data_IF_404305500064
#
_entry.id   IF_404305500064
#
_cell.length_a   1.000
_cell.length_b   1.000
_cell.length_c   1.000
_cell.angle_alpha   90.00
_cell.angle_beta   90.00
_cell.angle_gamma   90.00
#
_symmetry.space_group_name_H-M   'P 1'
#
loop_
_entity.id
_entity.type
_entity.pdbx_description
1 polymer ?
#
# COMPACT_ATOMS: atom_id res chain seq x y z
N UNK A 1 -10.08 -0.65 -26.66
CA UNK A 1 -10.71 -1.04 -25.44
C UNK A 1 -9.36 -1.99 -24.99
N UNK A 2 -8.51 -2.76 -25.66
CA UNK A 2 -7.71 -3.79 -24.89
C UNK A 2 -6.75 -2.59 -24.29
N UNK A 3 -6.00 -1.79 -25.00
CA UNK A 3 -5.09 -0.87 -24.28
C UNK A 3 -5.77 0.27 -23.08
N UNK A 4 -6.89 0.34 -23.03
CA UNK A 4 -7.73 0.96 -21.51
C UNK A 4 -7.50 0.33 -20.77
N UNK A 5 -7.78 -0.98 -21.13
CA UNK A 5 -8.60 -1.74 -19.81
C UNK A 5 -6.68 -2.50 -19.10
N UNK A 6 -5.73 -2.68 -20.04
CA UNK A 6 -4.26 -2.72 -19.53
C UNK A 6 -3.65 -1.38 -18.48
N UNK A 7 -3.86 -0.30 -19.61
CA UNK A 7 -3.73 0.89 -18.69
C UNK A 7 -4.08 0.80 -17.34
N UNK A 8 -5.26 0.60 -17.29
CA UNK A 8 -6.31 0.82 -16.31
C UNK A 8 -5.60 -0.20 -15.30
N UNK A 9 -5.73 -1.40 -16.03
CA UNK A 9 -4.77 -2.55 -14.90
C UNK A 9 -3.88 -2.55 -14.46
N UNK A 10 -2.83 -1.44 -15.23
CA UNK A 10 -1.32 -1.19 -14.68
C UNK A 10 -1.76 -0.03 -13.54
N UNK A 11 -2.27 0.83 -13.23
CA UNK A 11 -2.73 1.70 -12.56
C UNK A 11 -2.83 1.39 -11.11
N UNK A 12 -4.19 0.38 -11.34
CA UNK A 12 -4.80 -0.24 -10.26
C UNK A 12 -3.71 -1.03 -9.49
N UNK A 13 -3.02 -1.68 -9.83
CA UNK A 13 -2.04 -3.05 -9.79
C UNK A 13 -0.97 -1.85 -9.10
N UNK A 14 -0.58 -0.90 -9.75
CA UNK A 14 0.73 0.11 -9.24
C UNK A 14 0.05 1.02 -7.68
N UNK A 15 -1.46 0.90 -7.80
CA UNK A 15 -1.90 1.92 -6.50
C UNK A 15 -2.02 0.80 -5.69
N UNK A 16 -2.01 -0.31 -5.96
CA UNK A 16 -2.58 -1.47 -4.36
C UNK A 16 -1.39 -1.63 -3.95
N UNK A 17 -0.20 -1.79 -5.09
CA UNK A 17 1.12 -2.39 -4.41
C UNK A 17 1.54 -1.28 -3.32
N UNK A 18 1.33 0.23 -3.89
CA UNK A 18 2.46 1.38 -3.00
C UNK A 18 1.24 1.11 -1.84
N UNK A 19 -0.08 1.21 -1.97
CA UNK A 19 -0.65 1.19 -0.60
C UNK A 19 -0.34 -0.23 0.29
N UNK A 20 -0.20 -1.15 -0.67
CA UNK A 20 0.03 -2.66 0.73
C UNK A 20 1.59 -1.86 1.11
N UNK A 21 2.70 -1.83 0.57
CA UNK A 21 3.82 -1.39 1.02
C UNK A 21 4.01 -0.67 1.95
N UNK A 22 3.01 0.68 1.98
CA UNK A 22 2.85 1.84 3.39
C UNK A 22 1.85 1.24 4.27
N UNK A 23 1.07 0.59 4.39
CA UNK A 23 0.13 -0.15 5.58
C UNK A 23 1.48 -1.19 5.97
N UNK A 24 1.92 -2.62 5.62
CA UNK A 24 3.00 -3.02 5.59
C UNK A 24 4.57 -2.17 6.46
N UNK A 25 4.75 -1.25 5.58
CA UNK A 25 5.97 -1.02 6.49
C UNK A 25 5.18 0.27 7.95
N UNK A 26 4.00 0.56 7.84
CA UNK A 26 3.38 1.61 8.79
C UNK A 26 3.19 0.61 10.13
N UNK A 27 2.25 -0.60 10.23
CA UNK A 27 2.23 -1.92 10.64
C UNK A 27 3.84 -2.21 11.49
N UNK A 28 4.41 -2.63 10.61
CA UNK A 28 6.03 -3.24 11.52
C UNK A 28 6.51 -1.87 11.92
N UNK A 29 6.67 -0.74 11.75
CA UNK A 29 7.01 0.63 12.62
C UNK A 29 6.28 0.89 14.06
N UNK A 30 5.38 0.27 13.47
CA UNK A 30 4.09 0.24 14.72
C UNK A 30 4.58 -0.72 16.08
N UNK A 31 4.18 -2.13 15.32
CA UNK A 31 4.60 -2.89 16.22
C UNK A 31 6.68 -2.72 16.98
N UNK A 32 7.63 -2.06 16.02
CA UNK A 32 8.46 -2.38 16.94
C UNK A 32 8.59 -1.00 17.44
N UNK A 33 8.13 -0.10 17.60
CA UNK A 33 7.95 1.17 18.61
C UNK A 33 6.93 0.57 19.92
N UNK A 34 5.97 -0.24 19.85
CA UNK A 34 5.40 -0.55 20.59
C UNK A 34 5.84 -1.27 21.64
N UNK A 35 6.86 -2.76 21.05
CA UNK A 35 7.78 -3.25 21.86
C UNK A 35 9.13 -2.51 22.43
N UNK A 36 9.67 -1.51 21.83
CA UNK A 36 10.11 -0.59 22.65
C UNK A 36 9.96 0.15 23.92
N UNK A 37 8.48 0.39 23.93
CA UNK A 37 7.94 1.32 24.49
C UNK A 37 7.81 -0.07 25.94
N UNK A 38 7.43 -1.04 25.62
CA UNK A 38 7.25 -1.83 26.99
C UNK A 38 8.88 -2.58 27.24
N UNK A 39 9.72 -2.73 26.79
CA UNK A 39 10.77 -2.88 27.41
C UNK A 39 11.30 -1.55 28.15
N UNK A 40 10.93 -0.45 27.54
CA UNK A 40 11.27 1.00 28.25
C UNK A 40 10.69 0.85 29.81
N UNK A 41 8.99 0.75 29.41
CA UNK A 41 8.45 0.49 31.15
C UNK A 41 8.97 -0.90 31.77
N UNK A 42 9.20 -1.57 31.57
CA UNK A 42 10.00 -3.03 32.46
C UNK A 42 11.17 -2.31 32.68
N UNK A 43 12.28 -2.02 31.93
CA UNK A 43 13.28 -1.41 32.46
C UNK A 43 12.91 -0.07 33.31
N UNK A 44 11.73 0.79 33.33
CA UNK A 44 11.62 1.64 34.40
C UNK A 44 11.63 0.79 35.18
N UNK A 45 10.53 0.15 35.27
CA UNK A 45 10.02 -0.97 36.97
C UNK A 45 11.13 -1.85 37.60
N UNK A 46 11.74 -2.41 36.43
CA UNK A 46 13.42 -3.13 37.07
C UNK A 46 14.16 -2.23 37.70
N UNK A 47 14.72 -0.80 37.03
CA UNK A 47 15.39 0.12 38.11
C UNK A 47 14.61 0.43 39.66
N UNK A 48 13.48 0.70 39.65
CA UNK A 48 12.48 1.02 40.52
C UNK A 48 12.81 -0.18 41.98
N UNK A 49 13.01 -0.93 41.70
CA UNK A 49 13.05 -2.33 42.11
C UNK A 49 14.00 -2.87 42.69
N UNK A 50 15.26 -2.53 42.25
CA UNK A 50 16.69 -2.31 42.55
C UNK A 50 17.10 -1.65 43.64
N UNK A 51 18.20 -2.73 44.61
CA UNK A 51 18.64 -2.18 45.98
C UNK A 51 19.72 -2.75 45.57
N UNK A 52 20.89 -1.64 45.27
CA UNK A 52 21.97 -1.57 45.28
C UNK A 52 22.82 -1.32 46.85
N UNK A 53 22.37 -1.05 47.31
CA UNK A 53 23.02 -0.84 49.10
C UNK A 53 23.58 -1.96 49.33
N UNK A 54 23.28 -2.78 49.09
CA UNK A 54 24.09 -4.39 49.68
C UNK A 54 25.41 -4.53 48.60
N UNK A 55 26.10 -5.73 49.25
CA UNK A 55 27.59 -6.03 48.38
C UNK A 55 26.62 -7.07 46.66
N UNK A 56 25.71 -7.96 46.97
CA UNK A 56 24.94 -8.44 45.63
C UNK A 56 23.69 -7.26 45.82
N UNK A 57 23.24 -6.76 45.14
CA UNK A 57 22.37 -6.37 44.42
C UNK A 57 20.89 -6.47 45.19
N UNK A 58 19.63 -6.60 45.42
CA UNK A 58 18.20 -7.11 45.51
C UNK A 58 17.45 -6.82 44.75
N UNK A 59 16.50 -7.34 44.37
CA UNK A 59 15.19 -6.63 44.37
C UNK A 59 14.58 -6.80 45.23
N UNK A 60 13.92 -5.68 45.54
CA UNK A 60 12.89 -5.30 46.91
C UNK A 60 11.55 -6.20 46.62
N UNK A 61 11.35 -6.34 45.33
CA UNK A 61 10.05 -7.38 45.00
C UNK A 61 10.05 -7.72 43.59
N UNK A 62 9.39 -9.11 43.49
CA UNK A 62 9.30 -10.03 42.14
C UNK A 62 8.65 -8.54 40.86
N UNK A 63 9.18 -8.95 39.60
CA UNK A 63 9.14 -8.80 38.46
C UNK A 63 7.50 -8.92 38.49
N UNK A 64 6.34 -7.88 37.59
CA UNK A 64 4.91 -8.59 37.56
C UNK A 64 4.77 -9.70 36.82
N UNK A 65 5.51 -9.44 35.42
CA UNK A 65 5.08 -10.14 34.62
C UNK A 65 5.61 -11.96 35.06
N UNK A 66 4.75 -12.60 35.05
CA UNK A 66 5.23 -14.20 35.15
C UNK A 66 5.74 -14.96 34.28
N UNK A 67 6.40 -14.45 32.92
CA UNK A 67 7.13 -14.93 32.20
C UNK A 67 8.58 -14.68 32.74
N UNK A 68 8.67 -14.03 33.69
CA UNK A 68 10.15 -13.75 34.07
C UNK A 68 10.17 -15.13 35.43
N UNK A 69 9.52 -15.73 35.48
CA UNK A 69 9.75 -16.82 36.68
C UNK A 69 9.32 -18.26 35.55
N UNK A 70 9.48 -18.17 34.72
CA UNK A 70 9.13 -19.39 33.56
C UNK A 70 10.41 -19.23 32.60
N UNK A 71 11.34 -20.63 33.06
CA UNK A 71 12.54 -21.30 31.93
C UNK A 71 11.93 -21.01 30.81
N UNK A 72 12.86 -19.61 30.29
CA UNK A 72 12.65 -19.99 28.18
C UNK A 72 11.10 -19.11 27.76
N UNK A 73 10.47 -18.44 29.13
CA UNK A 73 9.45 -17.74 29.08
C UNK A 73 8.89 -16.26 28.14
N UNK A 74 10.58 -15.91 27.44
CA UNK A 74 10.71 -14.83 26.51
C UNK A 74 10.81 -13.90 26.66
N UNK A 75 10.98 -13.83 28.23
CA UNK A 75 10.90 -12.45 28.98
C UNK A 75 11.98 -12.37 29.55
N UNK A 76 13.23 -11.43 29.81
CA UNK A 76 14.27 -12.14 30.64
C UNK A 76 14.76 -10.48 31.12
N UNK A 77 15.44 -10.75 32.10
CA UNK A 77 16.47 -9.78 33.04
C UNK A 77 17.46 -9.97 33.22
N UNK A 78 18.14 -9.24 33.57
CA UNK A 78 19.92 -9.46 34.06
C UNK A 78 20.42 -7.98 34.72
N UNK A 79 21.25 -8.26 35.95
CA UNK A 79 21.75 -7.12 36.08
C UNK A 79 23.54 -7.58 36.52
N UNK A 80 24.35 -6.64 35.76
CA UNK A 80 25.76 -6.88 35.82
C UNK A 80 26.79 -5.78 36.27
N UNK A 81 27.65 -5.91 36.92
CA UNK A 81 27.94 -5.42 37.01
C UNK A 81 28.81 -4.31 36.01
N UNK A 82 29.91 -3.31 36.32
CA UNK A 82 30.61 -2.75 34.56
C UNK A 82 31.72 -3.66 33.99
N UNK A 83 32.07 -4.52 34.83
CA UNK A 83 32.79 -5.52 34.03
C UNK A 83 32.64 -6.81 33.58
N UNK A 84 31.05 -6.62 33.47
CA UNK A 84 30.25 -7.59 32.20
C UNK A 84 29.54 -8.79 33.38
N UNK A 85 30.03 -8.88 34.94
CA UNK A 85 29.70 -9.95 35.64
C UNK A 85 28.20 -9.99 36.04
N UNK A 86 27.73 -11.12 35.95
CA UNK A 86 26.09 -11.19 36.01
C UNK A 86 26.37 -11.34 37.56
N UNK A 87 25.47 -10.65 38.53
CA UNK A 87 25.23 -10.19 39.83
C UNK A 87 23.59 -11.01 39.98
N UNK A 88 22.75 -10.21 39.28
CA UNK A 88 21.54 -11.03 39.09
C UNK A 88 20.63 -11.20 37.91
N UNK A 89 19.60 -12.34 37.89
CA UNK A 89 18.84 -12.69 36.87
C UNK A 89 17.68 -13.12 37.37
N UNK A 90 16.86 -12.84 36.04
CA UNK A 90 15.17 -13.75 36.12
C UNK A 90 15.98 -15.24 36.18
N UNK A 91 14.82 -15.50 36.90
CA UNK A 91 14.52 -17.33 36.81
C UNK A 91 14.15 -17.63 35.42
N UNK A 92 13.96 -16.87 34.22
CA UNK A 92 14.01 -17.41 32.81
C UNK A 92 15.01 -17.95 31.92
N UNK A 93 15.90 -17.04 32.35
CA UNK A 93 17.60 -17.41 31.83
C UNK A 93 17.94 -18.49 32.34
N UNK A 94 17.30 -19.20 33.78
CA UNK A 94 18.02 -19.80 33.81
C UNK A 94 19.40 -19.92 34.25
N UNK A 95 20.70 -20.51 33.93
CA UNK A 95 22.11 -20.63 34.04
C UNK A 95 22.66 -19.75 32.69
N UNK A 96 21.58 -19.48 32.28
CA UNK A 96 22.18 -18.40 30.64
C UNK A 96 22.33 -16.89 31.25
N UNK A 97 23.04 -16.49 30.21
CA UNK A 97 22.99 -14.71 30.31
C UNK A 97 22.97 -14.52 28.91
N UNK A 98 22.24 -13.39 28.75
CA UNK A 98 22.31 -11.78 27.59
C UNK A 98 23.14 -11.66 27.14
N UNK A 99 24.13 -11.49 25.96
CA UNK A 99 25.29 -10.93 25.59
C UNK A 99 25.09 -9.15 25.98
N UNK A 100 25.98 -8.74 26.43
CA UNK A 100 25.69 -7.30 26.85
C UNK A 100 26.70 -6.72 25.49
N UNK A 101 26.46 -5.45 24.95
CA UNK A 101 26.52 -4.78 23.92
C UNK A 101 27.85 -4.00 24.25
N UNK A 102 28.66 -4.19 23.07
CA UNK A 102 30.14 -3.36 23.36
C UNK A 102 29.99 -1.81 24.04
N UNK A 103 28.60 -1.43 23.47
CA UNK A 103 28.75 0.37 23.79
C UNK A 103 27.61 0.20 24.93
N UNK A 104 27.58 0.64 26.20
CA UNK A 104 26.16 0.82 26.94
C UNK A 104 26.40 2.17 27.34
N UNK A 105 25.15 2.62 26.84
CA UNK A 105 24.74 4.20 27.03
C UNK A 105 23.91 4.97 28.57
N UNK A 106 24.04 5.71 29.22
CA UNK A 106 23.02 5.75 30.10
C UNK A 106 21.51 5.83 29.48
N UNK A 107 21.84 6.43 28.07
CA UNK A 107 20.29 7.05 27.74
C UNK A 107 19.91 5.27 27.17
N UNK A 108 20.64 3.82 27.46
CA UNK A 108 20.58 2.68 26.71
C UNK A 108 21.07 2.32 25.82
N UNK A 109 21.01 1.70 24.74
CA UNK A 109 21.39 0.64 23.62
C UNK A 109 20.04 -0.24 23.78
N UNK A 110 19.39 -0.46 22.38
CA UNK A 110 18.36 -1.36 21.77
C UNK A 110 19.18 -2.53 20.75
N UNK A 111 19.54 -3.60 21.04
CA UNK A 111 20.03 -4.13 19.77
C UNK A 111 19.43 -6.03 19.69
N UNK A 112 19.41 -6.15 18.96
CA UNK A 112 18.79 -7.60 18.67
C UNK A 112 20.07 -8.54 19.61
N UNK A 113 19.61 -9.68 19.84
CA UNK A 113 20.26 -10.42 20.76
C UNK A 113 19.23 -12.31 20.80
N UNK A 114 20.34 -13.01 20.90
CA UNK A 114 19.89 -14.27 20.83
C UNK A 114 19.29 -15.04 22.25
N UNK A 115 17.55 -15.15 22.52
CA UNK A 115 18.13 -15.41 23.63
C UNK A 115 18.40 -17.29 23.86
N UNK A 116 18.14 -17.88 25.26
CA UNK A 116 18.79 -19.22 25.96
C UNK A 116 18.46 -20.19 25.10
N UNK A 117 17.31 -20.00 24.35
CA UNK A 117 16.47 -20.69 23.86
C UNK A 117 16.84 -20.79 22.09
N UNK A 118 17.61 -19.98 21.72
CA UNK A 118 18.63 -20.07 20.28
C UNK A 118 17.80 -19.26 19.39
N UNK A 119 16.56 -18.42 19.94
CA UNK A 119 15.61 -17.50 19.39
C UNK A 119 15.87 -16.10 19.48
N UNK A 120 15.50 -15.47 18.21
CA UNK A 120 15.20 -13.69 18.34
C UNK A 120 14.45 -13.36 19.25
N UNK A 121 15.77 -12.24 19.96
CA UNK A 121 14.95 -11.37 21.06
C UNK A 121 15.63 -9.88 20.50
N UNK A 122 14.99 -8.86 21.64
CA UNK A 122 15.34 -7.72 20.86
C UNK A 122 15.51 -7.15 23.03
N UNK A 123 16.67 -6.73 22.99
CA UNK A 123 17.36 -6.24 24.70
C UNK A 123 17.71 -4.59 24.46
N UNK A 124 17.24 -4.17 26.04
CA UNK A 124 17.19 -3.10 26.14
C UNK A 124 18.49 -2.92 26.91
N UNK A 125 19.47 -2.43 26.89
CA UNK A 125 20.76 -2.63 28.21
C UNK A 125 20.44 -0.72 28.51
N UNK A 126 21.15 -0.58 29.77
CA UNK A 126 21.29 0.78 30.45
C UNK A 126 22.41 0.33 31.68
N UNK A 127 23.16 1.44 31.46
CA UNK A 127 23.98 1.66 32.71
C UNK A 127 23.25 3.02 33.56
N UNK A 128 23.82 2.47 34.89
CA UNK A 128 23.25 3.11 35.84
C UNK A 128 23.86 3.69 36.89
N UNK A 129 24.15 4.36 37.44
CA UNK A 129 24.96 4.87 38.80
C UNK A 129 24.21 5.23 39.86
N UNK A 130 24.25 4.33 40.61
CA UNK A 130 23.55 4.22 42.01
C UNK A 130 24.08 4.70 43.18
N UNK A 131 24.01 5.48 43.80
CA UNK A 131 24.33 6.54 44.74
C UNK A 131 24.01 6.24 46.44
N UNK A 132 25.54 5.85 47.07
CA UNK A 132 24.97 5.18 48.32
C UNK A 132 25.02 5.89 49.27
N UNK A 133 24.20 6.09 50.00
CA UNK A 133 23.35 6.27 51.45
C UNK A 133 25.04 6.60 52.27
N UNK A 134 25.33 5.54 52.47
CA UNK A 134 26.68 5.50 53.41
C UNK A 134 27.90 6.28 53.70
N UNK A 135 28.01 7.03 51.91
CA UNK A 135 29.09 7.93 51.47
C UNK A 135 29.95 6.98 51.33
N UNK A 136 30.07 6.04 50.99
CA UNK A 136 30.55 5.23 50.30
C UNK A 136 30.96 5.58 48.10
N UNK A 137 31.48 4.76 47.90
CA UNK A 137 31.85 5.06 46.37
C UNK A 137 30.57 4.78 45.21
N UNK A 138 30.29 5.60 44.38
CA UNK A 138 29.08 5.35 43.64
C UNK A 138 29.09 4.02 42.26
N UNK A 139 28.02 2.91 42.81
CA UNK A 139 27.90 2.08 41.86
C UNK A 139 27.64 1.86 40.83
N UNK A 140 28.32 1.80 39.63
CA UNK A 140 27.72 1.37 38.17
C UNK A 140 27.30 0.33 38.02
N UNK A 141 25.88 0.02 37.87
CA UNK A 141 25.33 -1.25 37.15
C UNK A 141 25.15 -1.48 35.74
N UNK A 142 24.82 -2.24 35.00
CA UNK A 142 24.22 -2.39 33.74
C UNK A 142 22.98 -3.60 34.12
N UNK A 143 22.32 -2.86 33.61
CA UNK A 143 20.90 -3.74 33.43
C UNK A 143 20.71 -3.91 32.28
N UNK A 144 19.78 -5.02 32.22
CA UNK A 144 19.43 -5.21 30.36
C UNK A 144 18.60 -6.30 31.02
N UNK A 145 17.14 -5.66 30.17
CA UNK A 145 15.59 -6.96 29.94
C UNK A 145 15.53 -6.69 27.84
N UNK A 146 14.91 -7.99 28.11
CA UNK A 146 14.98 -8.45 26.66
C UNK A 146 13.76 -9.48 26.32
N UNK A 147 12.94 -9.25 25.22
CA UNK A 147 12.03 -10.00 24.98
C UNK A 147 12.12 -10.49 23.61
N UNK A 148 11.86 -11.78 23.61
CA UNK A 148 11.60 -12.50 22.61
C UNK A 148 10.76 -11.77 20.94
N UNK A 149 11.07 -11.86 20.10
CA UNK A 149 10.36 -11.24 19.29
C UNK A 149 9.40 -12.42 17.86
N UNK A 150 9.86 -13.57 18.35
CA UNK A 150 9.26 -14.67 16.93
C UNK A 150 8.26 -14.82 17.33
N UNK A 151 7.21 -14.54 18.20
CA UNK A 151 5.56 -14.29 18.16
C UNK A 151 4.88 -12.75 17.48
N UNK A 152 6.26 -11.90 17.71
CA UNK A 152 5.83 -10.81 16.47
C UNK A 152 6.17 -10.88 15.24
N UNK A 153 7.17 -11.60 15.07
CA UNK A 153 7.60 -12.26 13.77
C UNK A 153 6.85 -12.85 13.06
N UNK A 154 6.01 -13.83 13.68
CA UNK A 154 4.85 -14.59 13.12
C UNK A 154 3.85 -13.84 12.92
N UNK A 155 3.30 -13.33 13.54
CA UNK A 155 1.88 -11.82 13.89
C UNK A 155 2.70 -11.10 12.28
N UNK A 156 3.41 -10.73 12.05
CA UNK A 156 3.79 -9.90 11.14
C UNK A 156 3.41 -10.47 9.74
N UNK A 157 4.13 -11.88 9.92
CA UNK A 157 4.05 -12.44 8.47
C UNK A 157 2.28 -12.60 8.53
N UNK A 158 1.81 -13.20 9.57
CA UNK A 158 0.25 -13.34 9.50
C UNK A 158 -0.45 -12.09 8.59
N UNK A 159 -0.05 -10.86 8.97
CA UNK A 159 -0.98 -9.81 8.90
C UNK A 159 -0.36 -9.28 7.88
N UNK A 160 0.94 -10.13 6.82
CA UNK A 160 1.34 -9.71 5.58
C UNK A 160 0.27 -10.61 4.20
N UNK A 161 -0.08 -11.79 5.19
CA UNK A 161 -0.27 -12.56 4.33
C UNK A 161 -1.88 -12.35 4.46
N UNK A 162 -2.35 -11.55 4.99
CA UNK A 162 -3.73 -11.29 5.39
C UNK A 162 -4.21 -10.05 4.41
N UNK A 163 -3.35 -9.13 4.77
CA UNK A 163 -3.13 -8.14 3.70
C UNK A 163 -3.28 -8.10 2.15
N UNK A 164 -2.37 -9.05 1.59
CA UNK A 164 -2.19 -9.36 0.79
C UNK A 164 -3.69 -10.22 0.05
N UNK A 165 -4.31 -10.92 0.69
CA UNK A 165 -5.31 -11.62 0.44
C UNK A 165 -6.70 -10.51 0.15
N UNK A 166 -6.43 -9.21 1.02
CA UNK A 166 -7.37 -8.24 0.73
C UNK A 166 -7.37 -7.76 -0.30
N UNK A 167 -6.03 -7.50 -0.46
CA UNK A 167 -5.51 -6.43 -1.49
C UNK A 167 -5.93 -7.30 -2.69
N UNK A 168 -5.75 -8.61 -3.19
CA UNK A 168 -6.09 -9.19 -4.20
C UNK A 168 -7.58 -9.60 -4.34
N UNK A 169 -8.52 -9.29 -3.37
CA UNK A 169 -10.07 -9.49 -3.45
C UNK A 169 -10.33 -7.88 -3.84
N UNK A 170 -9.54 -7.09 -3.58
CA UNK A 170 -9.85 -5.31 -3.68
C UNK A 170 -9.44 -5.35 -5.31
N UNK A 171 -8.07 -5.79 -5.69
CA UNK A 171 -7.66 -5.87 -7.08
C UNK A 171 -8.72 -6.49 -8.57
N UNK A 172 -8.97 -7.60 -8.08
CA UNK A 172 -10.06 -8.46 -8.81
C UNK A 172 -11.63 -6.87 -9.08
N UNK A 173 -12.33 -6.69 -7.51
CA UNK A 173 -13.02 -6.06 -7.74
C UNK A 173 -13.35 -4.81 -8.75
N UNK A 174 -12.15 -4.30 -8.46
CA UNK A 174 -11.51 -3.02 -8.93
C UNK A 174 -11.32 -3.32 -10.86
N UNK A 175 -10.83 -4.12 -10.49
CA UNK A 175 -10.41 -4.76 -12.27
C UNK A 175 -11.83 -4.94 -13.10
N UNK A 176 -12.65 -5.64 -12.59
CA UNK A 176 -13.81 -6.16 -12.71
C UNK A 176 -15.13 -4.53 -12.98
N UNK A 177 -14.96 -3.85 -11.58
CA UNK A 177 -15.79 -2.85 -11.99
C UNK A 177 -15.09 -1.36 -13.02
N UNK A 178 -14.14 -1.42 -13.37
CA UNK A 178 -13.41 -0.57 -14.39
C UNK A 178 -13.51 -1.23 -15.83
N UNK A 179 -13.56 -2.73 -16.04
CA UNK A 179 -13.97 -3.44 -17.36
C UNK A 179 -15.18 -3.61 -17.83
N UNK A 180 -15.96 -2.89 -16.90
CA UNK A 180 -17.49 -2.93 -16.96
C UNK A 180 -17.80 -1.12 -16.93
N UNK A 181 -16.57 -0.18 -16.80
CA UNK A 181 -17.17 1.35 -16.41
C UNK A 181 -16.77 1.27 -18.08
N UNK A 182 -15.69 1.00 -18.44
CA UNK A 182 -14.92 0.66 -19.91
C UNK A 182 -16.06 0.27 -21.00
N UNK A 183 -16.61 -1.00 -20.72
CA UNK A 183 -17.47 -1.33 -21.52
C UNK A 183 -18.83 -0.48 -22.13
N UNK A 184 -19.43 -0.57 -20.88
CA UNK A 184 -20.53 0.86 -20.49
C UNK A 184 -20.00 2.32 -21.00
N UNK A 185 -18.86 2.61 -20.78
CA UNK A 185 -18.40 4.51 -21.74
C UNK A 185 -18.42 4.22 -23.38
N UNK A 186 -18.03 2.98 -23.50
CA UNK A 186 -17.38 2.94 -25.27
C UNK A 186 -18.62 2.29 -25.80
N UNK A 187 -19.99 2.13 -25.18
CA UNK A 187 -21.20 1.60 -26.25
C UNK A 187 -21.84 2.78 -26.86
N UNK A 188 -21.93 3.71 -26.58
CA UNK A 188 -22.77 4.84 -27.31
C UNK A 188 -21.69 5.48 -28.65
N UNK A 189 -20.61 5.09 -28.05
CA UNK A 189 -19.29 5.04 -30.15
C UNK A 189 -19.96 3.83 -31.13
N UNK A 190 -20.32 3.01 -30.31
CA UNK A 190 -20.21 1.70 -31.00
C UNK A 190 -21.91 2.19 -31.72
N UNK A 191 -22.89 2.74 -30.85
CA UNK A 191 -23.73 2.93 -31.69
C UNK A 191 -23.64 4.37 -32.89
N UNK A 192 -22.89 5.05 -32.61
CA UNK A 192 -22.51 6.22 -33.47
C UNK A 192 -21.78 5.31 -34.70
N UNK A 193 -21.29 4.47 -34.53
CA UNK A 193 -20.01 4.16 -35.83
C UNK A 193 -21.89 2.86 -36.45
N UNK A 194 -22.41 2.45 -35.81
CA UNK A 194 -23.29 1.54 -36.84
C UNK A 194 -24.16 2.47 -37.46
N UNK A 195 -24.42 3.51 -36.76
CA UNK A 195 -25.38 4.61 -37.95
C UNK A 195 -24.36 4.99 -38.59
N UNK A 196 -23.18 5.06 -38.70
CA UNK A 196 -22.54 5.76 -39.69
C UNK A 196 -22.71 5.03 -40.93
N UNK A 197 -22.32 3.23 -40.33
CA UNK A 197 -22.44 2.07 -41.12
C UNK A 197 -23.78 2.15 -42.26
N UNK A 198 -24.98 2.17 -41.54
CA UNK A 198 -26.28 2.48 -41.82
C UNK A 198 -26.32 3.55 -43.39
N UNK A 199 -26.34 4.59 -42.68
CA UNK A 199 -26.11 5.92 -43.79
C UNK A 199 -25.28 5.48 -45.09
N UNK A 200 -23.84 4.84 -44.87
CA UNK A 200 -23.32 4.21 -45.92
C UNK A 200 -24.11 3.45 -46.92
N UNK A 201 -24.57 2.27 -46.92
CA UNK A 201 -25.79 1.93 -46.97
C UNK A 201 -26.51 2.31 -47.61
N UNK A 202 -27.14 3.41 -47.69
CA UNK A 202 -28.55 3.84 -47.92
C UNK A 202 -29.48 3.75 -47.04
N UNK A 203 -29.63 3.16 -45.82
CA UNK A 203 -30.38 2.74 -45.06
C UNK A 203 -31.39 4.16 -44.51
N UNK A 204 -30.36 5.46 -44.26
CA UNK A 204 -30.83 6.68 -43.55
C UNK A 204 -30.17 7.43 -44.34
N UNK A 205 -30.83 8.61 -43.80
CA UNK A 205 -30.56 10.39 -44.34
C UNK A 205 -29.18 10.66 -43.32
N UNK A 206 -29.85 10.89 -41.94
CA UNK A 206 -29.51 11.01 -40.88
C UNK A 206 -29.28 10.11 -39.53
N UNK A 207 -28.67 10.61 -38.97
CA UNK A 207 -28.24 9.46 -37.57
C UNK A 207 -29.04 10.30 -36.62
N UNK A 208 -30.05 8.98 -36.22
CA UNK A 208 -31.24 9.13 -34.90
C UNK A 208 -30.73 10.41 -33.20
N UNK A 209 -31.73 11.03 -33.26
CA UNK A 209 -31.22 11.78 -32.12
C UNK A 209 -31.29 11.25 -30.72
N UNK A 210 -31.33 9.80 -30.51
CA UNK A 210 -31.40 8.89 -29.17
C UNK A 210 -30.11 8.18 -29.05
N UNK A 211 -29.20 9.87 -28.82
CA UNK A 211 -27.71 9.52 -28.02
C UNK A 211 -27.50 10.50 -26.76
N UNK A 212 -27.00 9.26 -25.97
CA UNK A 212 -26.86 9.94 -24.91
C UNK A 212 -25.90 11.40 -24.56
N UNK A 213 -25.99 12.50 -24.12
CA UNK A 213 -25.66 13.98 -24.14
C UNK A 213 -24.05 13.76 -24.47
N UNK A 214 -23.36 13.26 -24.17
CA UNK A 214 -21.90 13.16 -23.94
C UNK A 214 -21.32 13.29 -25.45
N UNK A 215 -22.17 12.17 -26.59
CA UNK A 215 -22.07 11.59 -28.01
C UNK A 215 -23.09 13.11 -28.57
N UNK A 216 -24.04 13.92 -28.07
CA UNK A 216 -24.93 14.65 -29.47
C UNK A 216 -24.16 15.70 -29.65
N UNK A 217 -22.75 16.26 -29.52
CA UNK A 217 -22.56 16.96 -29.95
C UNK A 217 -21.72 16.51 -31.70
N UNK A 218 -21.02 15.32 -30.98
CA UNK A 218 -20.78 14.68 -32.11
C UNK A 218 -21.77 14.57 -33.40
N UNK A 219 -23.10 14.10 -32.80
CA UNK A 219 -23.77 13.65 -33.66
C UNK A 219 -24.51 14.60 -34.32
N UNK A 220 -24.67 16.04 -33.63
CA UNK A 220 -25.11 16.88 -34.56
C UNK A 220 -24.08 17.36 -35.81
N UNK A 221 -22.58 17.85 -35.32
CA UNK A 221 -21.97 18.14 -36.38
C UNK A 221 -21.88 17.20 -37.64
N UNK A 222 -21.78 16.26 -37.30
CA UNK A 222 -21.84 14.99 -38.37
C UNK A 222 -23.29 15.01 -39.53
N UNK A 223 -24.38 15.11 -38.78
CA UNK A 223 -25.70 15.68 -39.18
C UNK A 223 -25.24 16.31 -39.89
N UNK A 224 -24.76 17.77 -39.57
CA UNK A 224 -25.13 19.25 -40.54
C UNK A 224 -24.04 18.71 -41.94
N UNK A 225 -22.89 18.23 -41.83
CA UNK A 225 -22.22 17.49 -42.28
C UNK A 225 -22.82 16.35 -43.85
N UNK A 226 -23.23 16.00 -43.47
CA UNK A 226 -24.33 15.26 -43.89
C UNK A 226 -25.62 16.01 -45.20
N UNK A 227 -26.06 16.53 -44.00
CA UNK A 227 -26.94 17.65 -44.99
C UNK A 227 -26.27 18.67 -46.27
N UNK A 228 -24.68 19.49 -45.49
CA UNK A 228 -24.29 19.67 -46.59
C UNK A 228 -24.20 19.21 -47.92
N UNK A 229 -23.23 17.79 -47.66
CA UNK A 229 -23.20 17.36 -48.74
C UNK A 229 -24.32 17.07 -49.31
N UNK A 230 -25.19 16.71 -49.33
CA UNK A 230 -26.51 16.10 -49.89
C UNK A 230 -27.13 17.62 -50.55
N UNK A 231 -26.63 18.51 -50.41
CA UNK A 231 -27.40 20.17 -51.06
C UNK A 231 -26.41 19.79 -52.09
N UNK A 232 -24.80 19.75 -51.54
CA UNK A 232 -23.73 19.99 -52.48
C UNK A 232 -24.08 18.79 -53.77
N UNK A 233 -24.45 17.40 -53.74
CA UNK A 233 -24.77 16.56 -54.60
C UNK A 233 -25.93 17.17 -55.63
N UNK A 234 -27.31 17.66 -54.78
CA UNK A 234 -28.17 18.16 -55.39
C UNK A 234 -28.12 19.15 -56.25
N UNK A 235 -27.42 20.26 -55.96
CA UNK A 235 -26.52 21.00 -57.16
C UNK A 235 -25.86 20.94 -57.96
N UNK A 236 -25.30 19.72 -58.05
CA UNK A 236 -24.54 19.25 -59.14
C UNK A 236 -24.80 18.72 -59.94
N UNK A 237 -26.26 17.61 -59.22
CA UNK A 237 -27.10 17.11 -60.53
C UNK A 237 -28.11 17.90 -60.95
N UNK A 238 -28.59 19.36 -60.55
CA UNK A 238 -29.10 20.56 -61.17
C UNK A 238 -28.76 21.08 -62.42
N UNK A 239 -26.87 21.60 -61.78
CA UNK A 239 -25.88 21.87 -62.77
C UNK A 239 -25.83 20.93 -63.96
N UNK A 240 -25.82 19.45 -64.39
CA UNK A 240 -25.41 18.47 -64.93
C UNK A 240 -26.43 18.40 -65.89
N UNK A 241 -28.23 18.42 -65.27
CA UNK A 241 -29.31 18.35 -65.70
C UNK A 241 -29.39 19.48 -66.89
N UNK A 242 -29.38 20.69 -66.41
CA UNK A 242 -29.87 22.01 -67.01
C UNK A 242 -28.24 21.96 -67.76
N UNK A 243 -26.96 21.46 -68.12
CA UNK A 243 -26.10 21.42 -69.09
C UNK A 243 -26.22 20.95 -69.92
N UNK A 244 -26.85 19.16 -69.81
CA UNK A 244 -27.43 18.70 -70.57
C UNK A 244 -28.83 19.07 -72.05
N UNK A 245 -30.12 19.60 -70.82
CA UNK A 245 -30.80 19.97 -71.63
C UNK A 245 -30.38 21.14 -72.50
N UNK A 246 -29.23 22.28 -72.26
CA UNK A 246 -28.79 22.67 -73.17
C UNK A 246 -28.30 22.97 -74.43
N UNK A 247 -27.43 21.49 -74.16
CA UNK A 247 -26.56 20.94 -75.52
C UNK A 247 -28.08 20.19 -75.79
N UNK A 248 -28.99 19.53 -75.47
CA UNK A 248 -29.73 18.94 -76.01
C UNK A 248 -30.70 20.23 -77.24
N UNK A 249 -30.81 21.37 -77.02
CA UNK A 249 -31.20 21.91 -77.47
C UNK A 249 -30.53 23.09 -78.29
N UNK A 250 -29.20 22.99 -78.25
CA UNK A 250 -28.51 23.56 -79.23
C UNK A 250 -28.29 22.60 -80.03
N UNK A 251 -28.05 21.24 -80.10
CA UNK A 251 -27.87 19.97 -80.63
C UNK A 251 -29.53 19.80 -81.73
N UNK A 252 -30.55 19.94 -81.23
CA UNK A 252 -31.69 20.05 -82.19
C UNK A 252 -31.59 21.34 -83.40
N UNK A 253 -31.68 22.92 -82.91
CA UNK A 253 -31.21 23.28 -83.94
C UNK A 253 -30.27 23.52 -85.08
N UNK A 254 -29.00 22.87 -84.57
CA UNK A 254 -27.64 22.26 -85.59
C UNK A 254 -28.52 21.12 -86.48
N UNK A 255 -29.08 20.25 -86.36
CA UNK A 255 -29.71 19.73 -86.85
C UNK A 255 -31.47 19.73 -87.59
N UNK A 256 -31.58 20.96 -87.40
CA UNK A 256 -32.69 21.12 -88.14
C UNK A 256 -33.04 22.79 -89.26
N UNK A 257 -31.17 22.69 -88.93
CA UNK A 257 -30.87 23.94 -90.48
C UNK A 257 -30.05 23.21 -91.71
N UNK A 258 -30.17 21.65 -91.56
CA UNK A 258 -29.97 20.75 -92.49
C UNK A 258 -30.74 19.82 -93.36
#
# INVERSE_FOLDING_TARGET
>A
RLRLLILSAGTVLVALLLAGLAIAAIFSSHVERNLEAQLQAQMTRLTALVNAATEVPELGAAMADPRFDVPAGGLYWQIADEGGAVLLRSRSLWDDTIDLPAAISEAGSIERVTDPAGLPALALTRRLVFEMESGAAPRTLVLTIAERTDGIDAANAAFRDDLLFALSILGVALMLASAIQIQLGLRPLDAVQRGIATIRSGGSANLSSDYPSEVMPLVTGLNELLDLQERSIGFARERASDLAHGLKTSLTLLNGEA
#
